data_IF_345715512577
#
_entry.id   IF_345715512577
#
_cell.length_a   1.000
_cell.length_b   1.000
_cell.length_c   1.000
_cell.angle_alpha   90.00
_cell.angle_beta   90.00
_cell.angle_gamma   90.00
#
_symmetry.space_group_name_H-M   'P 1'
#
loop_
_entity.id
_entity.type
_entity.pdbx_description
1 polymer ?
#
# COMPACT_ATOMS: atom_id res chain seq x y z
N UNK A 1 23.01 -33.82 7.81
CA UNK A 1 21.74 -34.44 8.21
C UNK A 1 20.87 -33.42 7.90
N UNK A 2 20.17 -33.63 6.80
CA UNK A 2 19.00 -32.70 5.61
C UNK A 2 17.99 -32.94 6.47
N UNK A 3 17.59 -31.40 7.05
CA UNK A 3 16.66 -31.36 7.82
C UNK A 3 15.43 -31.35 6.51
N UNK A 4 14.72 -32.08 6.20
CA UNK A 4 13.54 -31.69 5.44
C UNK A 4 12.17 -30.60 5.94
N UNK A 5 12.69 -29.66 5.47
CA UNK A 5 11.29 -28.80 5.72
C UNK A 5 10.18 -28.86 5.36
N UNK A 6 9.19 -29.18 5.63
CA UNK A 6 7.60 -29.86 5.55
C UNK A 6 7.05 -28.99 4.29
N UNK A 7 7.23 -28.82 3.39
CA UNK A 7 7.15 -28.58 2.48
C UNK A 7 5.18 -28.52 1.85
N UNK A 8 4.59 -27.49 3.09
CA UNK A 8 3.00 -28.07 2.44
C UNK A 8 2.89 -26.82 1.63
N UNK A 9 3.14 -27.37 0.32
CA UNK A 9 2.64 -27.11 -0.96
C UNK A 9 2.24 -25.95 -1.37
N UNK A 10 2.79 -25.45 -0.69
CA UNK A 10 2.89 -23.60 -1.05
C UNK A 10 4.12 -23.45 -2.47
N UNK A 11 3.57 -22.54 -3.07
CA UNK A 11 4.66 -22.20 -4.42
C UNK A 11 5.77 -21.41 -3.67
N UNK A 12 7.04 -21.46 -4.10
CA UNK A 12 8.07 -20.17 -3.78
C UNK A 12 7.73 -19.14 -3.88
N UNK A 13 7.83 -18.22 -3.10
CA UNK A 13 7.79 -16.42 -3.20
C UNK A 13 8.68 -16.69 -4.72
N UNK A 14 8.12 -15.24 -5.41
CA UNK A 14 8.56 -15.23 -6.43
C UNK A 14 10.18 -14.18 -6.19
N UNK A 15 10.16 -13.71 -5.16
CA UNK A 15 11.20 -13.14 -4.62
C UNK A 15 12.43 -13.79 -3.39
N UNK A 16 11.91 -15.32 -3.79
CA UNK A 16 13.10 -16.33 -2.72
C UNK A 16 14.16 -16.26 -3.57
N UNK A 17 15.53 -16.24 -2.40
CA UNK A 17 16.61 -16.29 -2.71
C UNK A 17 16.87 -14.39 -2.61
N UNK A 18 16.41 -13.54 -2.65
CA UNK A 18 16.23 -12.48 -2.68
C UNK A 18 16.80 -11.56 -1.11
N UNK A 19 17.95 -11.14 -0.94
CA UNK A 19 18.16 -10.51 0.47
C UNK A 19 17.66 -8.95 -0.10
N UNK A 20 17.65 -8.29 1.39
CA UNK A 20 17.35 -7.26 1.32
C UNK A 20 17.43 -6.38 2.44
N UNK A 21 18.18 -5.30 2.54
CA UNK A 21 18.84 -4.81 3.36
C UNK A 21 17.92 -3.56 4.13
N UNK A 22 17.13 -3.53 4.67
CA UNK A 22 16.41 -2.20 5.27
C UNK A 22 16.81 -1.54 6.06
N UNK A 23 16.86 -0.12 6.00
CA UNK A 23 17.33 0.80 6.59
C UNK A 23 16.50 1.83 7.07
N UNK A 24 15.29 1.67 6.68
CA UNK A 24 14.08 2.46 6.28
C UNK A 24 13.67 2.53 8.28
N UNK A 25 12.77 3.93 7.95
CA UNK A 25 12.19 4.80 9.65
C UNK A 25 10.18 4.41 8.51
N UNK A 26 9.86 5.15 9.55
CA UNK A 26 8.33 5.69 9.02
C UNK A 26 7.69 4.82 7.91
N UNK A 27 7.27 5.16 6.86
CA UNK A 27 6.13 4.91 6.24
C UNK A 27 6.59 4.45 4.37
N UNK A 28 7.11 5.33 3.46
CA UNK A 28 7.51 5.35 2.55
C UNK A 28 8.72 4.02 1.84
N UNK A 29 9.72 3.97 3.17
CA UNK A 29 10.91 2.92 2.65
C UNK A 29 10.09 1.72 3.42
N UNK A 30 9.72 1.69 4.66
CA UNK A 30 9.18 0.21 4.84
C UNK A 30 8.21 -0.26 4.35
N UNK A 31 7.38 0.37 3.58
CA UNK A 31 6.13 -0.05 2.81
C UNK A 31 7.11 -1.11 1.66
N UNK A 32 7.74 -0.18 0.38
CA UNK A 32 8.63 -0.39 -0.15
C UNK A 32 9.13 -2.26 -0.15
N UNK A 33 9.94 -2.05 1.28
CA UNK A 33 10.28 -3.16 1.64
C UNK A 33 9.56 -4.53 1.83
N UNK A 34 8.43 -3.84 2.48
CA UNK A 34 7.23 -4.94 2.96
C UNK A 34 6.50 -5.48 1.90
N UNK A 35 6.46 -4.62 0.84
CA UNK A 35 6.28 -5.85 -0.81
C UNK A 35 7.30 -6.38 -1.30
N UNK A 36 8.40 -6.54 -0.70
CA UNK A 36 9.38 -7.63 -0.73
C UNK A 36 9.04 -8.96 0.07
N UNK A 37 9.46 -8.16 1.10
CA UNK A 37 9.06 -9.41 1.93
C UNK A 37 7.46 -10.24 1.72
N UNK A 38 6.89 -9.36 1.77
CA UNK A 38 5.19 -10.26 0.87
C UNK A 38 5.69 -11.01 -0.09
N UNK A 39 6.53 -10.69 -1.27
CA UNK A 39 6.86 -11.37 -2.42
C UNK A 39 7.68 -12.84 -1.58
N UNK A 40 8.28 -12.94 -0.75
CA UNK A 40 9.19 -13.65 -0.10
C UNK A 40 10.76 -13.46 -0.32
N UNK A 41 10.99 -12.18 -0.29
CA UNK A 41 12.69 -12.07 0.18
C UNK A 41 12.92 -12.20 1.53
N UNK A 42 14.06 -12.23 1.56
CA UNK A 42 14.87 -11.63 2.62
C UNK A 42 14.80 -10.78 3.15
N UNK A 43 14.11 -9.81 4.22
CA UNK A 43 14.00 -8.59 4.51
C UNK A 43 14.50 -8.46 6.00
N UNK A 44 15.91 -7.85 5.74
CA UNK A 44 16.63 -8.20 7.09
C UNK A 44 16.35 -6.10 7.37
N UNK A 45 15.62 -5.79 8.22
CA UNK A 45 15.24 -4.80 9.32
C UNK A 45 16.55 -4.38 10.25
N UNK A 46 17.09 -3.01 9.93
CA UNK A 46 18.24 -2.26 10.44
C UNK A 46 17.38 -1.97 11.10
N UNK A 47 17.32 -1.38 12.93
CA UNK A 47 16.95 -0.93 13.57
C UNK A 47 18.28 -0.31 14.74
N UNK A 48 18.47 1.28 15.46
CA UNK A 48 19.12 1.54 16.45
C UNK A 48 18.73 0.70 17.69
N UNK A 49 19.34 0.17 18.45
CA UNK A 49 19.32 -0.59 19.42
C UNK A 49 18.61 0.33 20.84
N UNK A 50 17.78 -0.77 20.97
CA UNK A 50 16.86 -0.14 22.28
C UNK A 50 15.87 1.03 21.38
N UNK A 51 15.60 1.36 20.72
CA UNK A 51 14.78 2.89 20.18
C UNK A 51 13.82 2.08 19.39
N UNK A 52 14.62 1.33 18.11
CA UNK A 52 14.11 1.04 17.09
C UNK A 52 13.75 1.98 15.67
N UNK A 53 12.46 1.70 14.94
CA UNK A 53 11.93 2.90 14.17
C UNK A 53 11.55 3.59 14.90
N UNK A 54 10.78 4.93 14.83
CA UNK A 54 10.35 5.74 15.51
C UNK A 54 8.57 5.44 15.36
N UNK A 55 8.77 4.51 14.29
CA UNK A 55 7.02 4.32 13.90
C UNK A 55 6.47 3.04 14.66
N UNK A 56 7.12 2.28 15.67
CA UNK A 56 6.92 1.50 16.46
C UNK A 56 5.91 2.38 17.39
N UNK A 57 5.93 3.37 17.60
CA UNK A 57 5.56 4.18 18.87
C UNK A 57 4.31 5.30 17.85
N UNK A 58 3.87 5.03 17.21
CA UNK A 58 2.72 5.58 16.25
C UNK A 58 1.51 4.97 16.51
N UNK A 59 0.54 5.44 16.42
CA UNK A 59 -1.01 5.06 16.84
C UNK A 59 -1.84 4.23 17.79
N UNK A 60 -2.82 3.81 17.74
CA UNK A 60 -2.38 2.97 18.79
C UNK A 60 -1.97 1.92 19.49
N UNK A 61 -1.50 1.76 20.22
CA UNK A 61 -0.76 0.71 20.86
C UNK A 61 -2.09 -0.85 20.85
N UNK A 62 -1.57 -1.63 20.09
CA UNK A 62 -2.30 -2.79 20.30
C UNK A 62 -2.25 -4.00 21.23
N UNK A 63 -1.17 -3.64 22.44
CA UNK A 63 -1.30 -4.81 23.23
C UNK A 63 -1.94 -3.82 24.45
N UNK A 64 -3.24 -4.35 25.03
CA UNK A 64 -4.07 -3.93 25.89
C UNK A 64 -3.33 -3.99 27.03
N UNK A 65 -2.66 -4.93 27.48
CA UNK A 65 -1.72 -4.97 28.82
C UNK A 65 -0.54 -4.78 28.86
N UNK A 66 0.31 -3.89 29.52
CA UNK A 66 1.53 -3.65 29.96
C UNK A 66 2.15 -5.35 30.24
N UNK A 67 2.87 -5.28 29.12
CA UNK A 67 4.21 -6.56 29.13
C UNK A 67 4.62 -6.25 30.62
N UNK A 68 5.18 -7.71 31.16
CA UNK A 68 5.93 -7.09 32.43
C UNK A 68 6.90 -7.03 31.96
N UNK A 69 7.50 -5.83 33.96
CA UNK A 69 8.70 -4.96 33.53
C UNK A 69 9.86 -6.03 33.50
N UNK A 70 10.28 -5.63 32.07
CA UNK A 70 11.37 -6.51 31.55
C UNK A 70 11.32 -6.75 30.25
N UNK A 71 10.15 -7.39 29.86
CA UNK A 71 10.09 -7.66 28.60
C UNK A 71 9.52 -6.61 27.29
N UNK A 72 10.14 -5.97 26.99
CA UNK A 72 10.29 -5.38 25.34
C UNK A 72 9.32 -4.39 25.82
N UNK A 73 9.24 -3.00 25.01
CA UNK A 73 8.76 -2.00 24.83
C UNK A 73 7.05 -2.11 25.06
N UNK A 74 6.37 -1.30 25.61
CA UNK A 74 5.16 -0.80 25.69
C UNK A 74 4.72 -1.32 24.01
N UNK A 75 3.85 -1.78 24.08
CA UNK A 75 3.51 -2.93 22.23
C UNK A 75 4.02 -1.78 21.25
N UNK A 76 4.14 -2.29 19.66
CA UNK A 76 4.28 -1.67 19.06
C UNK A 76 3.39 -1.52 18.42
N UNK A 77 2.82 -0.23 17.79
CA UNK A 77 1.60 0.68 16.96
C UNK A 77 1.43 -0.01 15.99
N UNK A 78 0.34 0.41 15.60
CA UNK A 78 -0.60 -0.51 14.62
C UNK A 78 0.49 0.14 13.06
N UNK A 79 0.77 0.95 12.80
CA UNK A 79 1.69 1.50 11.76
C UNK A 79 2.68 0.52 11.59
N UNK A 80 3.66 0.32 12.58
CA UNK A 80 5.00 -0.61 12.23
C UNK A 80 4.55 -1.81 12.59
N UNK A 81 3.31 -2.90 12.85
CA UNK A 81 2.85 -3.79 12.54
C UNK A 81 2.42 -4.17 11.58
N UNK A 82 1.75 -3.32 10.63
CA UNK A 82 1.57 -3.40 9.41
C UNK A 82 2.55 -3.14 8.05
N UNK A 83 3.41 -2.12 8.67
CA UNK A 83 4.82 -1.90 7.60
C UNK A 83 5.54 -2.85 7.43
N UNK A 84 5.57 -3.42 8.60
CA UNK A 84 6.98 -4.51 8.55
C UNK A 84 6.54 -6.14 8.66
N UNK A 85 5.39 -6.45 8.51
CA UNK A 85 5.31 -8.13 7.89
C UNK A 85 6.00 -8.58 7.26
N UNK A 86 6.48 -9.80 7.74
CA UNK A 86 7.36 -10.66 7.11
C UNK A 86 8.54 -10.23 7.18
N UNK A 87 9.18 -9.15 7.63
CA UNK A 87 10.54 -8.72 7.91
C UNK A 87 11.19 -9.60 9.62
N UNK A 88 12.30 -9.56 9.28
CA UNK A 88 13.51 -9.92 10.20
C UNK A 88 14.17 -8.67 10.51
N UNK A 89 14.66 -8.60 11.86
CA UNK A 89 14.58 -7.29 12.28
C UNK A 89 16.44 -7.85 13.10
N UNK A 90 17.06 -6.80 13.04
CA UNK A 90 18.59 -6.73 13.46
C UNK A 90 18.58 -5.48 13.99
N UNK A 91 19.17 -5.46 15.31
CA UNK A 91 19.40 -3.81 16.09
C UNK A 91 20.96 -4.04 15.39
N UNK A 92 21.38 -2.74 15.32
CA UNK A 92 23.01 -2.05 14.58
C UNK A 92 22.70 -0.83 15.04
N UNK A 93 23.82 -0.35 15.70
CA UNK A 93 24.37 1.24 16.14
C UNK A 93 25.27 1.32 14.83
N UNK A 94 24.77 2.14 13.63
CA UNK A 94 25.65 2.26 12.72
C UNK A 94 26.27 3.71 12.75
N UNK A 95 26.53 4.26 14.12
CA UNK A 95 27.44 5.05 14.55
C UNK A 95 29.02 4.83 15.02
N UNK A 96 28.21 2.95 15.44
CA UNK A 96 29.89 2.45 15.91
C UNK A 96 30.85 2.38 14.80
N UNK A 97 31.95 1.52 14.33
CA UNK A 97 32.46 1.21 13.31
C UNK A 97 32.17 -0.10 13.51
N UNK A 98 32.08 -1.29 14.46
CA UNK A 98 31.72 -2.45 14.34
C UNK A 98 30.37 -2.57 13.82
N UNK A 99 29.54 -1.81 13.98
CA UNK A 99 27.97 -1.73 13.57
C UNK A 99 28.07 -1.96 11.66
N UNK A 100 28.98 -0.37 11.23
CA UNK A 100 29.38 -0.37 9.90
C UNK A 100 30.22 -1.47 9.51
N UNK A 101 30.94 -2.44 9.90
CA UNK A 101 31.61 -3.42 9.56
C UNK A 101 30.77 -4.98 9.28
N UNK A 102 29.94 -4.83 10.36
CA UNK A 102 27.92 -5.65 9.78
C UNK A 102 27.96 -5.45 9.28
N UNK A 103 27.30 -4.48 9.01
CA UNK A 103 26.23 -3.96 7.95
C UNK A 103 27.06 -3.94 6.06
N UNK A 104 28.35 -3.96 6.36
CA UNK A 104 29.14 -3.54 5.21
C UNK A 104 29.42 -5.59 5.12
N UNK A 105 29.29 -6.51 5.61
CA UNK A 105 29.65 -7.95 5.55
C UNK A 105 27.84 -8.30 5.09
N UNK A 106 26.90 -7.96 5.80
CA UNK A 106 25.25 -8.12 4.87
C UNK A 106 25.10 -7.63 3.37
N UNK A 107 25.39 -6.55 3.49
CA UNK A 107 25.30 -5.77 1.83
C UNK A 107 26.05 -6.76 0.82
N UNK A 108 27.48 -7.30 1.75
CA UNK A 108 28.64 -8.14 0.17
C UNK A 108 27.44 -9.53 -0.21
N UNK A 109 26.38 -9.96 0.49
CA UNK A 109 25.28 -10.71 0.11
C UNK A 109 24.43 -10.16 -0.12
N UNK A 110 23.98 -8.83 0.04
CA UNK A 110 22.59 -8.64 -0.23
C UNK A 110 22.97 -7.82 -1.83
N UNK A 111 21.43 -8.00 -2.37
CA UNK A 111 20.57 -7.72 -4.02
C UNK A 111 20.42 -6.52 -3.65
N UNK A 112 19.78 -6.42 -2.76
CA UNK A 112 18.96 -4.88 -2.59
C UNK A 112 19.44 -4.08 -1.18
N UNK A 113 19.73 -3.03 -1.25
CA UNK A 113 19.83 -2.03 -0.17
C UNK A 113 19.01 -0.74 -0.15
N UNK A 114 17.33 -0.36 0.54
CA UNK A 114 16.67 0.40 0.85
C UNK A 114 17.14 1.29 2.06
N UNK A 115 17.01 2.96 1.81
CA UNK A 115 17.30 3.41 2.87
C UNK A 115 16.15 4.65 2.37
N UNK A 116 16.11 5.84 3.70
CA UNK A 116 15.11 6.95 3.38
C UNK A 116 15.57 8.10 4.82
N UNK A 117 16.86 7.78 5.34
CA UNK A 117 17.61 8.94 5.70
C UNK A 117 17.37 10.52 5.22
N UNK A 118 18.19 11.70 6.21
CA UNK A 118 18.31 12.32 5.18
C UNK A 118 19.27 12.23 4.19
N UNK A 119 19.15 13.51 2.67
CA UNK A 119 20.30 13.21 1.72
C UNK A 119 21.96 13.94 2.65
N UNK A 120 22.44 12.25 2.25
CA UNK A 120 23.90 12.61 2.48
C UNK A 120 24.50 12.01 3.90
N UNK A 121 23.11 11.78 4.27
CA UNK A 121 23.25 10.58 5.59
C UNK A 121 24.54 9.45 5.39
N UNK A 122 24.02 8.55 4.19
CA UNK A 122 24.76 7.16 4.43
C UNK A 122 26.17 7.99 3.73
N UNK A 123 26.36 8.66 2.82
CA UNK A 123 27.91 9.00 2.43
C UNK A 123 28.49 9.82 3.75
N UNK A 124 28.02 10.16 4.72
CA UNK A 124 28.83 10.38 5.64
C UNK A 124 28.85 9.36 6.98
N UNK A 125 28.31 8.38 6.57
CA UNK A 125 28.53 7.09 7.69
C UNK A 125 29.83 6.42 6.65
N UNK A 126 30.00 6.69 5.24
CA UNK A 126 30.95 5.80 4.84
C UNK A 126 30.08 4.31 4.27
N UNK A 127 28.86 4.79 3.85
CA UNK A 127 28.06 3.39 3.51
C UNK A 127 27.42 4.32 2.34
N UNK A 128 27.57 4.94 1.87
CA UNK A 128 26.84 5.79 0.40
C UNK A 128 26.62 4.51 -1.00
N UNK A 129 26.27 4.90 -2.23
CA UNK A 129 26.23 3.63 -2.92
C UNK A 129 27.98 3.80 -3.28
N UNK A 130 28.57 4.72 -4.03
CA UNK A 130 29.94 4.96 -3.70
C UNK A 130 30.75 4.08 -3.15
N UNK A 131 30.64 3.74 -2.14
CA UNK A 131 30.97 2.77 -0.95
C UNK A 131 30.61 1.59 -1.11
N UNK A 132 29.20 1.16 -1.16
CA UNK A 132 28.87 -0.14 -1.28
C UNK A 132 29.13 -1.00 -2.44
N UNK A 133 28.95 0.00 -3.63
CA UNK A 133 28.97 -0.66 -4.54
C UNK A 133 30.43 -1.50 -5.48
N UNK A 134 31.39 -0.49 -4.03
CA UNK A 134 33.02 -1.61 -4.41
C UNK A 134 32.88 -2.71 -3.52
N UNK A 135 32.09 -3.05 -2.91
CA UNK A 135 32.01 -4.47 -2.10
C UNK A 135 31.25 -5.37 -2.81
N UNK A 136 29.92 -4.72 -3.55
CA UNK A 136 29.52 -5.18 -4.06
C UNK A 136 28.71 -5.07 -6.04
N UNK A 137 29.30 -4.60 -6.95
CA UNK A 137 28.78 -4.14 -7.74
C UNK A 137 27.48 -4.12 -8.84
N UNK A 138 27.26 -5.30 -8.35
CA UNK A 138 25.91 -5.90 -8.79
C UNK A 138 24.58 -5.20 -7.86
N UNK A 139 24.98 -4.74 -6.54
CA UNK A 139 23.84 -4.02 -5.51
C UNK A 139 23.17 -2.81 -6.19
N UNK A 140 21.63 -2.93 -5.89
CA UNK A 140 21.01 -2.00 -6.06
C UNK A 140 20.45 -1.38 -4.81
N UNK A 141 20.61 0.05 -4.78
CA UNK A 141 20.65 1.05 -3.57
C UNK A 141 19.34 1.59 -4.30
N UNK A 142 18.37 1.64 -3.48
CA UNK A 142 17.30 2.63 -3.15
C UNK A 142 17.11 4.13 -1.93
N UNK A 143 17.13 4.84 -2.59
CA UNK A 143 17.17 6.49 -1.72
C UNK A 143 16.00 6.86 -1.99
N UNK A 144 14.94 6.93 -0.59
CA UNK A 144 13.53 7.58 -0.79
C UNK A 144 13.43 8.36 0.15
N UNK A 145 13.18 10.01 -0.27
CA UNK A 145 13.89 11.42 0.61
C UNK A 145 12.62 12.00 -0.05
N UNK A 146 12.10 13.10 1.18
CA UNK A 146 11.33 14.06 0.92
C UNK A 146 11.06 15.18 -0.81
N UNK A 147 12.37 15.14 -1.19
CA UNK A 147 12.82 16.35 -2.26
C UNK A 147 13.76 15.49 -3.38
N UNK A 148 14.22 14.45 -3.02
CA UNK A 148 15.18 13.37 -3.75
C UNK A 148 16.64 14.21 -3.61
N UNK A 149 17.63 13.11 -3.83
CA UNK A 149 18.88 13.74 -3.31
C UNK A 149 19.54 14.85 -4.00
N UNK A 150 19.41 15.21 -4.90
CA UNK A 150 19.55 16.46 -5.64
C UNK A 150 18.87 17.89 -5.67
N UNK A 151 18.97 18.39 -5.83
CA UNK A 151 18.36 20.43 -5.91
C UNK A 151 18.47 20.71 -4.83
N UNK A 152 17.33 22.41 -5.03
CA UNK A 152 17.75 23.13 -4.23
C UNK A 152 16.90 22.84 -2.40
N UNK A 153 15.98 21.95 -2.54
CA UNK A 153 15.32 21.89 -1.42
C UNK A 153 15.51 20.15 -1.23
N UNK A 154 16.55 19.70 -1.56
CA UNK A 154 17.08 18.76 -1.02
C UNK A 154 17.15 18.27 0.31
N UNK A 155 18.19 19.43 1.35
CA UNK A 155 18.03 19.24 2.58
C UNK A 155 16.65 19.67 3.12
N UNK A 156 15.85 20.14 2.86
CA UNK A 156 14.41 20.73 3.48
C UNK A 156 13.50 19.69 4.22
N UNK A 157 13.48 19.83 4.96
CA UNK A 157 12.29 18.67 6.11
C UNK A 157 11.17 19.44 5.67
N UNK A 158 9.83 17.97 5.56
CA UNK A 158 8.38 17.80 4.96
C UNK A 158 7.86 16.61 6.15
N UNK A 159 6.66 16.31 6.23
CA UNK A 159 6.12 15.17 6.31
C UNK A 159 5.17 14.81 5.49
N UNK A 160 4.49 14.19 5.50
CA UNK A 160 3.15 13.77 4.32
C UNK A 160 2.26 14.67 4.38
N UNK A 161 1.59 15.50 5.29
CA UNK A 161 1.17 17.16 4.55
C UNK A 161 1.77 18.61 3.68
N UNK A 162 3.13 18.28 4.05
CA UNK A 162 4.04 19.50 3.28
C UNK A 162 3.91 18.72 1.79
N UNK A 163 4.60 17.29 2.02
CA UNK A 163 4.24 16.66 0.70
C UNK A 163 3.22 16.87 -0.03
N UNK A 164 2.24 16.77 -0.01
CA UNK A 164 0.74 16.92 -0.49
C UNK A 164 0.41 18.12 -0.40
N UNK A 165 1.08 19.26 -0.02
CA UNK A 165 0.56 20.62 -0.14
C UNK A 165 1.64 21.04 -1.45
N UNK A 166 2.92 20.89 -1.12
CA UNK A 166 3.95 21.52 -2.84
C UNK A 166 3.98 20.65 -3.20
N UNK A 167 3.08 19.44 -3.56
CA UNK A 167 3.17 18.18 -4.73
C UNK A 167 1.81 18.55 -5.40
N UNK A 168 1.26 19.72 -5.01
CA UNK A 168 0.03 20.38 -5.89
C UNK A 168 -1.56 19.40 -5.52
N UNK A 169 -1.54 17.94 -4.61
CA UNK A 169 -2.90 17.82 -4.69
C UNK A 169 -3.64 18.19 -3.68
N UNK A 170 -3.01 18.72 -2.57
CA UNK A 170 -4.12 19.65 -1.96
C UNK A 170 -5.06 20.77 -2.61
N UNK A 171 -3.68 21.50 -3.17
CA UNK A 171 -4.64 22.70 -4.08
C UNK A 171 -5.92 22.24 -4.61
N UNK A 172 -5.92 20.92 -5.54
CA UNK A 172 -6.86 20.27 -6.17
C UNK A 172 -8.26 19.80 -5.52
N UNK A 173 -7.86 19.93 -4.00
CA UNK A 173 -8.95 18.70 -3.37
C UNK A 173 -9.71 19.61 -2.09
N UNK A 174 -10.78 19.56 -1.67
CA UNK A 174 -11.82 20.25 -1.25
C UNK A 174 -13.24 21.23 -1.91
N UNK A 175 -13.77 21.90 -1.08
CA UNK A 175 -14.73 22.31 -1.32
C UNK A 175 -14.32 23.95 -2.17
N UNK A 176 -14.80 24.30 -3.49
CA UNK A 176 -14.50 25.27 -3.78
C UNK A 176 -14.21 26.88 -2.94
N UNK A 177 -15.07 27.00 -2.14
CA UNK A 177 -15.26 28.33 -1.50
C UNK A 177 -14.45 27.82 0.32
N UNK A 178 -13.76 26.76 0.28
CA UNK A 178 -13.33 26.49 2.11
C UNK A 178 -11.64 26.11 1.94
N UNK A 179 -11.59 26.44 2.59
CA UNK A 179 -9.68 25.54 2.40
C UNK A 179 -9.41 24.20 1.80
N UNK A 180 -8.45 24.33 1.33
CA UNK A 180 -7.75 23.33 0.95
C UNK A 180 -8.45 21.74 2.27
N UNK A 181 -8.47 20.78 1.86
CA UNK A 181 -8.34 19.36 2.29
C UNK A 181 -7.13 18.59 2.00
N UNK A 182 -6.42 18.09 3.48
CA UNK A 182 -5.95 16.72 3.19
C UNK A 182 -6.07 15.41 3.04
N UNK A 183 -5.48 14.90 2.43
CA UNK A 183 -6.07 13.03 2.33
C UNK A 183 -6.56 12.58 4.09
N UNK A 184 -6.83 11.49 3.86
CA UNK A 184 -7.28 10.39 5.31
C UNK A 184 -6.17 9.96 5.64
N UNK A 185 -5.16 9.44 4.51
CA UNK A 185 -4.48 8.33 4.57
C UNK A 185 -3.05 9.14 3.84
N UNK A 186 -1.52 8.57 3.97
CA UNK A 186 -0.22 9.13 3.89
C UNK A 186 -0.06 8.66 2.29
N UNK A 187 -0.49 9.03 1.41
CA UNK A 187 -1.06 8.67 0.25
C UNK A 187 0.41 8.75 -0.55
N UNK A 188 0.85 10.17 -0.17
CA UNK A 188 2.10 10.52 -0.91
C UNK A 188 3.12 9.70 -0.41
N UNK A 189 3.32 9.27 0.61
CA UNK A 189 4.70 8.52 1.32
C UNK A 189 4.37 6.96 0.85
N UNK A 190 2.94 6.07 0.67
CA UNK A 190 2.49 4.77 0.17
C UNK A 190 3.10 4.43 -1.12
N UNK A 191 2.56 5.97 -1.73
CA UNK A 191 2.60 5.64 -3.36
C UNK A 191 4.14 5.84 -3.55
N UNK A 192 5.20 6.30 -2.97
CA UNK A 192 6.38 6.81 -3.29
C UNK A 192 7.25 5.37 -2.99
N UNK A 193 6.60 5.17 -1.79
CA UNK A 193 6.88 3.52 -1.79
C UNK A 193 6.54 2.07 -2.52
N UNK A 194 5.82 2.02 -3.01
CA UNK A 194 5.51 1.54 -4.04
C UNK A 194 6.09 2.14 -5.48
N UNK A 195 6.17 3.42 -5.77
CA UNK A 195 7.36 4.05 -6.86
C UNK A 195 8.83 3.20 -6.19
N UNK A 196 8.83 3.16 -5.58
CA UNK A 196 10.15 2.92 -5.36
C UNK A 196 10.38 1.26 -5.12
N UNK A 197 9.55 0.33 -5.06
CA UNK A 197 9.25 -1.05 -5.10
C UNK A 197 9.39 -1.43 -6.53
N UNK A 198 8.75 -0.70 -7.44
CA UNK A 198 8.87 -0.69 -9.14
C UNK A 198 10.11 -0.45 -9.54
N UNK A 199 10.54 0.57 -8.99
CA UNK A 199 12.04 0.75 -9.65
C UNK A 199 13.43 -0.18 -9.47
N UNK A 200 13.09 -0.94 -7.96
CA UNK A 200 14.07 -1.39 -7.69
C UNK A 200 14.06 -2.67 -8.42
N UNK A 201 12.87 -3.43 -8.55
CA UNK A 201 12.56 -4.56 -9.23
C UNK A 201 13.13 -4.40 -11.29
N UNK A 202 12.81 -3.01 -11.70
CA UNK A 202 13.46 -2.83 -12.50
C UNK A 202 14.83 -3.10 -12.48
N UNK A 203 15.48 -2.19 -11.61
CA UNK A 203 17.00 -2.04 -11.66
C UNK A 203 17.71 -3.65 -10.89
N UNK A 204 16.96 -4.71 -9.83
CA UNK A 204 16.87 -6.14 -10.08
C UNK A 204 17.55 -6.59 -11.13
N UNK A 205 16.14 -6.80 -11.82
CA UNK A 205 16.11 -7.73 -13.09
C UNK A 205 17.87 -7.10 -14.15
N UNK A 206 17.86 -5.79 -14.18
CA UNK A 206 18.98 -5.15 -14.42
C UNK A 206 20.82 -5.98 -14.61
N UNK A 207 20.21 -5.86 -13.15
CA UNK A 207 21.94 -6.47 -12.25
C UNK A 207 22.20 -7.72 -12.44
N UNK A 208 20.78 -8.50 -12.05
CA UNK A 208 20.76 -10.24 -12.53
C UNK A 208 21.65 -10.45 -14.19
N UNK A 209 20.76 -9.61 -14.98
CA UNK A 209 21.19 -9.70 -16.48
C UNK A 209 22.65 -9.10 -16.44
N UNK A 210 23.16 -7.83 -16.19
CA UNK A 210 24.55 -7.28 -16.42
C UNK A 210 25.76 -7.41 -15.35
N UNK A 211 25.34 -7.79 -14.09
CA UNK A 211 25.90 -7.69 -12.99
C UNK A 211 26.53 -6.80 -12.45
N UNK A 212 25.65 -5.39 -13.26
CA UNK A 212 25.97 -4.08 -12.41
C UNK A 212 24.65 -3.35 -11.64
N UNK A 213 24.90 -3.04 -10.42
CA UNK A 213 24.04 -2.31 -9.74
C UNK A 213 23.83 -1.13 -10.21
N UNK A 214 22.60 -0.63 -9.45
CA UNK A 214 22.34 0.85 -9.62
C UNK A 214 21.93 1.52 -8.17
N UNK A 215 22.01 3.37 -8.27
CA UNK A 215 21.44 3.82 -7.50
C UNK A 215 20.40 4.27 -7.85
N UNK A 216 19.01 4.32 -7.39
CA UNK A 216 17.80 4.64 -7.39
C UNK A 216 17.63 5.60 -6.63
N UNK A 217 17.19 7.10 -7.00
CA UNK A 217 16.98 8.31 -6.21
C UNK A 217 15.17 8.51 -6.30
N UNK A 218 14.07 8.54 -5.41
CA UNK A 218 12.92 8.64 -5.51
C UNK A 218 12.59 9.62 -4.22
N UNK A 219 12.09 10.63 -5.05
CA UNK A 219 11.51 11.89 -4.34
C UNK A 219 10.12 11.20 -4.20
N UNK A 220 9.37 11.71 -2.90
CA UNK A 220 7.88 11.81 -2.43
C UNK A 220 7.46 12.92 -2.86
N UNK A 221 8.09 14.35 -3.06
CA UNK A 221 7.46 15.54 -3.76
C UNK A 221 7.68 15.17 -5.36
N UNK A 222 8.31 14.25 -6.04
CA UNK A 222 8.32 14.04 -7.67
C UNK A 222 6.53 13.44 -7.39
N UNK A 223 6.48 12.30 -6.52
CA UNK A 223 5.85 11.49 -6.84
C UNK A 223 4.15 12.03 -6.78
N UNK A 224 4.09 13.17 -5.57
CA UNK A 224 3.33 13.56 -5.26
C UNK A 224 2.48 14.46 -6.54
N UNK A 225 3.23 15.31 -7.17
CA UNK A 225 3.56 15.62 -8.22
C UNK A 225 3.06 15.11 -9.59
N UNK A 226 3.63 14.08 -10.17
CA UNK A 226 3.25 13.16 -10.98
C UNK A 226 1.69 12.90 -10.95
N UNK A 227 1.25 12.74 -10.02
CA UNK A 227 -0.47 11.75 -10.29
C UNK A 227 -0.87 13.08 -9.97
N UNK A 228 -0.66 14.35 -10.05
CA UNK A 228 -1.48 15.62 -10.60
C UNK A 228 -2.84 15.06 -12.16
N UNK A 229 -1.65 14.53 -12.93
CA UNK A 229 -2.23 13.89 -14.29
C UNK A 229 -3.25 15.08 -15.02
N UNK A 230 -4.32 15.15 -14.60
CA UNK A 230 -5.15 16.12 -15.64
C UNK A 230 -4.68 18.28 -15.45
N UNK A 231 -4.75 17.80 -14.22
CA UNK A 231 -4.62 19.11 -13.43
C UNK A 231 -3.26 19.79 -14.15
N UNK A 232 -2.35 18.99 -14.28
CA UNK A 232 -1.16 19.78 -14.81
C UNK A 232 -1.38 20.25 -16.18
N UNK A 233 -1.69 19.05 -17.04
CA UNK A 233 -2.08 18.95 -18.56
C UNK A 233 -2.58 20.15 -18.64
N UNK A 234 -4.15 20.32 -17.99
CA UNK A 234 -5.42 21.34 -18.42
C UNK A 234 -4.18 22.84 -18.36
N UNK A 235 -3.42 23.14 -17.22
CA UNK A 235 -2.39 24.42 -17.08
C UNK A 235 -1.71 24.59 -18.49
N UNK A 236 -1.06 23.45 -18.41
CA UNK A 236 0.08 23.62 -19.27
C UNK A 236 -0.69 23.83 -20.92
N UNK A 237 -1.43 22.68 -21.54
CA UNK A 237 -2.08 23.31 -22.05
C UNK A 237 -2.38 24.53 -22.58
N UNK A 238 -3.69 24.95 -21.72
CA UNK A 238 -4.26 25.52 -22.30
C UNK A 238 -4.39 27.35 -21.45
N UNK A 239 -3.45 26.78 -20.44
CA UNK A 239 -3.46 27.84 -19.10
C UNK A 239 -4.52 28.49 -18.39
N UNK A 240 -5.42 27.13 -18.14
CA UNK A 240 -6.43 27.51 -17.28
C UNK A 240 -6.00 26.48 -16.21
N UNK A 241 -6.66 27.11 -14.80
CA UNK A 241 -6.49 26.31 -13.63
C UNK A 241 -7.37 25.48 -13.23
N UNK A 242 -6.86 24.00 -13.07
CA UNK A 242 -7.55 23.32 -12.33
C UNK A 242 -8.39 23.66 -11.18
N UNK A 243 -9.53 23.82 -10.67
CA UNK A 243 -10.00 24.66 -9.26
C UNK A 243 -10.40 23.43 -8.47
N UNK A 244 -10.71 23.29 -7.39
CA UNK A 244 -11.88 22.57 -6.05
C UNK A 244 -12.81 22.63 -6.84
N UNK A 245 -13.58 21.41 -6.99
CA UNK A 245 -15.09 21.25 -6.99
C UNK A 245 -15.91 20.68 -6.17
N UNK A 246 -15.04 20.57 -5.23
CA UNK A 246 -15.73 19.87 -4.06
C UNK A 246 -16.38 18.28 -4.21
N UNK A 247 -17.74 17.79 -3.92
CA UNK A 247 -17.66 16.33 -4.01
C UNK A 247 -18.18 15.84 -5.37
N UNK A 248 -18.35 17.07 -6.62
CA UNK A 248 -19.17 16.57 -7.72
C UNK A 248 -17.83 16.34 -8.24
N UNK A 249 -18.01 15.97 -9.94
CA UNK A 249 -16.78 15.75 -10.92
C UNK A 249 -16.80 16.24 -11.69
N UNK A 250 -15.91 17.18 -11.95
CA UNK A 250 -15.28 17.86 -12.95
C UNK A 250 -15.71 17.87 -13.93
N UNK A 251 -17.10 19.29 -14.08
CA UNK A 251 -17.63 19.37 -15.22
C UNK A 251 -18.93 18.38 -15.97
N UNK A 252 -19.48 17.62 -14.55
CA UNK A 252 -20.12 16.67 -14.78
C UNK A 252 -21.45 16.73 -13.87
N UNK A 253 -22.64 16.71 -14.19
CA UNK A 253 -23.43 16.08 -13.03
C UNK A 253 -24.71 14.81 -13.81
N UNK A 254 -25.25 14.11 -13.19
CA UNK A 254 -24.94 13.81 -11.63
C UNK A 254 -23.53 12.92 -11.33
N UNK A 255 -23.16 13.27 -11.33
CA UNK A 255 -21.50 12.77 -10.74
C UNK A 255 -20.65 13.09 -9.31
N UNK A 256 -21.10 12.51 -8.31
CA UNK A 256 -20.47 13.20 -7.07
C UNK A 256 -20.68 12.38 -6.00
N UNK A 257 -20.68 12.52 -4.87
CA UNK A 257 -20.78 12.09 -3.33
C UNK A 257 -22.23 12.71 -2.94
N UNK A 258 -23.11 11.77 -2.54
CA UNK A 258 -24.38 12.29 -2.31
C UNK A 258 -24.52 11.45 -0.70
N UNK A 259 -25.51 11.98 -0.06
CA UNK A 259 -25.69 11.68 1.00
C UNK A 259 -27.10 10.97 0.96
N UNK A 260 -27.08 9.43 2.18
CA UNK A 260 -28.34 8.41 1.83
C UNK A 260 -28.72 8.23 3.27
N UNK A 261 -29.47 7.45 3.37
CA UNK A 261 -30.11 7.44 5.02
C UNK A 261 -29.33 7.13 5.96
N UNK A 262 -28.26 6.26 5.83
CA UNK A 262 -26.97 5.69 6.49
C UNK A 262 -25.54 6.06 6.36
N UNK A 263 -25.37 7.27 5.17
CA UNK A 263 -24.03 7.28 5.53
C UNK A 263 -23.84 8.18 3.79
N UNK A 264 -23.04 7.68 2.92
CA UNK A 264 -23.10 8.38 1.95
C UNK A 264 -22.88 7.65 0.68
N UNK A 265 -23.09 7.94 -0.74
CA UNK A 265 -22.96 7.19 -2.02
C UNK A 265 -22.53 8.20 -2.83
N UNK A 266 -21.89 7.28 -3.75
CA UNK A 266 -21.08 7.56 -5.32
C UNK A 266 -21.57 7.32 -6.33
N UNK A 267 -22.25 8.15 -7.20
CA UNK A 267 -23.03 8.32 -8.48
C UNK A 267 -22.22 8.67 -9.41
N UNK A 268 -22.21 7.82 -10.56
CA UNK A 268 -21.74 8.04 -11.97
C UNK A 268 -23.01 7.47 -12.61
N UNK A 269 -23.80 8.68 -13.28
CA UNK A 269 -24.39 8.47 -14.24
C UNK A 269 -24.39 8.43 -15.38
N UNK A 270 -22.85 7.87 -15.77
CA UNK A 270 -22.45 7.37 -17.17
C UNK A 270 -22.65 8.01 -18.37
N UNK A 271 -22.81 7.42 -19.62
CA UNK A 271 -23.33 8.44 -21.04
C UNK A 271 -25.09 8.99 -20.97
N UNK A 272 -25.09 9.66 -21.88
CA UNK A 272 -26.47 10.44 -21.78
C UNK A 272 -27.48 9.52 -22.60
N UNK A 273 -26.75 8.51 -23.30
CA UNK A 273 -28.21 7.04 -23.31
C UNK A 273 -28.10 6.20 -21.81
N UNK A 274 -27.79 6.58 -21.13
CA UNK A 274 -28.59 6.00 -19.48
C UNK A 274 -28.87 6.39 -18.63
N UNK A 275 -29.34 7.93 -18.47
CA UNK A 275 -29.97 8.67 -18.14
C UNK A 275 -30.91 8.57 -17.64
N UNK A 276 -32.39 7.83 -18.70
CA UNK A 276 -33.08 7.19 -18.39
C UNK A 276 -33.27 6.45 -17.04
N UNK A 277 -32.53 5.22 -17.07
CA UNK A 277 -32.14 4.01 -16.23
C UNK A 277 -31.71 5.10 -14.96
N UNK A 278 -30.85 6.38 -14.87
CA UNK A 278 -30.91 6.85 -13.30
C UNK A 278 -31.86 7.66 -12.63
N UNK A 279 -32.80 8.00 -13.51
CA UNK A 279 -34.02 8.82 -13.72
C UNK A 279 -35.18 7.63 -13.76
N UNK A 280 -35.28 6.74 -13.51
CA UNK A 280 -36.36 5.36 -13.25
C UNK A 280 -35.74 5.10 -11.80
N UNK A 281 -34.15 5.09 -11.43
CA UNK A 281 -34.08 4.32 -9.76
C UNK A 281 -34.29 5.51 -9.09
N UNK A 282 -34.39 6.63 -9.54
CA UNK A 282 -34.87 7.63 -8.31
C UNK A 282 -36.27 7.66 -8.15
N UNK A 283 -36.96 7.03 -9.04
CA UNK A 283 -38.29 6.96 -9.39
C UNK A 283 -39.10 8.46 -9.07
N UNK A 284 -38.66 9.64 -10.02
CA UNK A 284 -38.89 10.68 -9.98
C UNK A 284 -38.92 10.90 -11.81
N UNK A 285 -40.22 11.45 -11.89
CA UNK A 285 -40.47 12.03 -13.19
C UNK A 285 -39.96 12.95 -13.98
N UNK A 286 -39.63 13.92 -12.89
CA UNK A 286 -39.27 15.37 -13.31
C UNK A 286 -37.58 15.04 -13.77
N UNK A 287 -36.87 13.79 -13.06
CA UNK A 287 -35.46 13.98 -13.83
C UNK A 287 -35.67 13.33 -15.53
N UNK A 288 -36.76 13.01 -15.90
CA UNK A 288 -36.77 12.98 -17.72
C UNK A 288 -37.09 14.36 -18.24
N UNK A 289 -37.28 14.85 -17.88
CA UNK A 289 -37.29 16.66 -18.60
C UNK A 289 -36.17 16.54 -19.58
N UNK A 290 -36.56 16.87 -21.02
CA UNK A 290 -35.42 17.13 -22.11
C UNK A 290 -34.13 17.71 -21.70
N UNK A 291 -34.33 18.81 -20.57
CA UNK A 291 -33.09 19.72 -20.31
C UNK A 291 -32.45 18.71 -19.37
N UNK A 292 -32.63 18.08 -19.12
CA UNK A 292 -31.55 16.79 -18.35
C UNK A 292 -31.10 15.10 -19.26
N UNK A 293 -31.67 15.39 -20.29
CA UNK A 293 -30.93 14.30 -21.28
C UNK A 293 -30.07 14.38 -21.78
N UNK A 294 -29.20 15.39 -21.77
CA UNK A 294 -27.57 15.83 -22.20
C UNK A 294 -26.59 15.88 -20.57
N UNK A 295 -25.53 15.77 -21.04
CA UNK A 295 -24.68 15.96 -19.59
C UNK A 295 -24.14 17.37 -19.76
N UNK A 296 -24.24 18.21 -21.00
CA UNK A 296 -24.31 19.42 -20.75
C UNK A 296 -25.69 20.10 -19.55
N UNK A 297 -27.06 19.46 -20.40
CA UNK A 297 -28.05 20.04 -19.64
C UNK A 297 -27.65 19.49 -18.39
N UNK A 298 -27.75 18.36 -17.87
CA UNK A 298 -27.61 18.61 -16.81
C UNK A 298 -26.14 19.16 -15.82
N UNK A 299 -25.09 19.61 -16.18
CA UNK A 299 -24.29 20.40 -16.07
C UNK A 299 -24.78 21.79 -15.42
N UNK A 300 -25.70 22.06 -16.35
CA UNK A 300 -25.94 23.42 -16.25
C UNK A 300 -27.51 23.74 -15.22
N UNK A 301 -27.60 22.77 -15.11
CA UNK A 301 -28.93 22.54 -13.93
C UNK A 301 -28.73 21.79 -12.73
N UNK A 302 -27.74 21.46 -12.36
CA UNK A 302 -26.65 20.55 -11.35
C UNK A 302 -27.14 20.38 -10.48
N UNK A 303 -27.67 21.88 -9.63
CA UNK A 303 -28.01 21.70 -8.69
C UNK A 303 -29.80 21.71 -8.52
N UNK A 304 -30.48 21.51 -9.67
CA UNK A 304 -32.09 20.97 -9.76
C UNK A 304 -31.36 19.45 -9.81
N UNK A 305 -31.11 19.29 -10.79
CA UNK A 305 -30.89 17.44 -10.25
C UNK A 305 -30.58 17.16 -9.32
N UNK A 306 -29.42 17.00 -8.72
CA UNK A 306 -29.35 17.01 -6.89
C UNK A 306 -30.34 16.99 -6.09
N UNK A 307 -31.51 17.82 -6.42
CA UNK A 307 -32.14 18.43 -5.55
C UNK A 307 -33.41 17.22 -5.77
N UNK A 308 -33.19 17.14 -7.31
CA UNK A 308 -34.27 15.86 -7.31
C UNK A 308 -33.85 14.58 -7.43
N UNK A 309 -32.73 14.23 -7.07
CA UNK A 309 -32.40 13.14 -6.71
C UNK A 309 -32.34 12.74 -5.46
N UNK A 310 -31.93 13.99 -4.36
CA UNK A 310 -32.12 14.01 -3.07
C UNK A 310 -32.85 12.86 -1.98
N UNK A 311 -34.07 13.02 -2.39
CA UNK A 311 -35.30 12.67 -1.50
C UNK A 311 -35.66 10.68 -1.62
N UNK A 312 -35.18 10.63 -2.49
CA UNK A 312 -35.20 9.34 -2.82
C UNK A 312 -33.84 8.77 -2.42
N UNK A 313 -32.78 9.40 -2.28
CA UNK A 313 -31.52 8.95 -1.48
C UNK A 313 -31.43 9.11 -0.17
N UNK A 314 -32.38 9.41 0.26
CA UNK A 314 -32.15 9.90 1.88
C UNK A 314 -33.18 8.72 2.10
N UNK A 315 -34.13 8.36 1.44
CA UNK A 315 -34.93 7.68 2.03
C UNK A 315 -34.55 5.83 2.04
N UNK A 316 -33.55 5.91 1.22
CA UNK A 316 -32.80 4.61 0.98
C UNK A 316 -31.29 4.27 1.64
N UNK A 317 -30.73 2.92 2.21
CA UNK A 317 -29.48 2.69 2.75
C UNK A 317 -28.68 2.32 1.73
N UNK A 318 -27.36 2.76 2.14
CA UNK A 318 -26.06 3.09 0.91
C UNK A 318 -26.41 1.33 -0.17
N UNK A 319 -26.09 0.62 0.79
CA UNK A 319 -26.05 -0.93 0.08
C UNK A 319 -26.99 -1.02 -1.16
N UNK A 320 -28.47 -0.29 -0.42
CA UNK A 320 -29.45 -0.83 -1.09
C UNK A 320 -29.50 0.15 -2.87
N UNK A 321 -28.70 1.82 -2.49
CA UNK A 321 -28.98 2.24 -3.75
C UNK A 321 -27.73 1.78 -4.50
N UNK A 322 -26.63 1.30 -3.94
CA UNK A 322 -25.22 0.43 -4.56
C UNK A 322 -25.93 -0.70 -5.87
N UNK A 323 -26.65 -1.36 -5.02
CA UNK A 323 -27.48 -2.86 -5.60
C UNK A 323 -27.86 -2.44 -7.00
N UNK A 324 -29.15 -1.19 -6.43
CA UNK A 324 -30.45 -0.67 -7.77
C UNK A 324 -29.14 -0.14 -8.85
N UNK A 325 -28.14 0.22 -8.46
CA UNK A 325 -27.13 1.10 -9.48
C UNK A 325 -26.68 -0.21 -10.32
N UNK A 326 -26.30 -1.42 -9.83
CA UNK A 326 -25.26 -2.27 -10.40
C UNK A 326 -26.76 -2.99 -10.76
N UNK A 327 -27.22 -3.45 -10.86
CA UNK A 327 -28.96 -3.84 -11.39
C UNK A 327 -29.00 -3.44 -12.94
N UNK A 328 -29.12 -2.04 -12.74
CA UNK A 328 -29.14 -1.36 -14.10
C UNK A 328 -27.74 -0.96 -14.43
N UNK A 329 -26.72 -1.79 -14.50
CA UNK A 329 -25.55 -1.76 -14.91
C UNK A 329 -24.83 0.05 -15.28
N UNK A 330 -25.35 0.56 -13.92
CA UNK A 330 -24.67 2.11 -13.46
C UNK A 330 -23.54 1.82 -12.70
N UNK A 331 -22.85 3.20 -12.86
CA UNK A 331 -21.18 3.10 -12.05
C UNK A 331 -21.61 3.86 -10.52
N UNK A 332 -22.69 3.25 -9.65
CA UNK A 332 -22.84 3.60 -8.14
C UNK A 332 -21.74 2.54 -7.24
N UNK A 333 -21.64 3.10 -6.28
CA UNK A 333 -20.78 2.84 -5.19
C UNK A 333 -21.31 3.08 -3.81
N UNK A 334 -20.61 2.46 -2.90
CA UNK A 334 -21.14 3.33 -1.62
C UNK A 334 -20.02 3.38 -0.51
N UNK A 335 -19.88 4.29 0.56
CA UNK A 335 -18.76 4.90 0.88
C UNK A 335 -18.29 4.01 2.28
N UNK A 336 -17.66 2.79 2.10
CA UNK A 336 -17.72 1.71 3.14
C UNK A 336 -16.87 2.77 4.27
N UNK A 337 -17.26 1.74 5.29
CA UNK A 337 -16.73 1.91 6.83
C UNK A 337 -15.79 0.90 7.03
N UNK A 338 -15.01 0.88 8.39
CA UNK A 338 -14.16 -0.21 7.88
C UNK A 338 -14.92 -1.51 8.22
N UNK A 339 -15.75 -1.36 9.51
CA UNK A 339 -16.84 -2.80 9.37
C UNK A 339 -17.55 -3.09 8.70
N UNK A 340 -18.00 -1.93 7.48
CA UNK A 340 -17.94 -2.92 6.20
C UNK A 340 -17.10 -3.20 5.05
N UNK A 341 -16.05 -3.24 5.03
CA UNK A 341 -14.85 -3.16 5.05
C UNK A 341 -14.31 -4.91 5.18
N UNK A 342 -14.73 -4.81 6.03
CA UNK A 342 -14.19 -6.00 6.77
C UNK A 342 -15.45 -7.26 6.53
N UNK A 343 -16.78 -6.24 6.12
CA UNK A 343 -17.80 -8.04 5.96
C UNK A 343 -18.03 -7.70 4.37
N UNK A 344 -17.38 -6.69 3.41
CA UNK A 344 -17.82 -7.05 2.27
C UNK A 344 -17.82 -8.90 1.47
N UNK A 345 -18.70 -8.76 1.21
CA UNK A 345 -18.86 -10.17 0.13
C UNK A 345 -17.60 -10.43 -0.82
N UNK A 346 -17.33 -9.54 -1.76
CA UNK A 346 -16.33 -9.15 -2.55
C UNK A 346 -14.70 -9.89 -2.11
N UNK A 347 -14.74 -9.25 -0.97
CA UNK A 347 -13.41 -9.40 0.02
C UNK A 347 -13.06 -10.68 0.58
N UNK A 348 -14.06 -11.54 0.98
CA UNK A 348 -14.57 -12.62 1.66
C UNK A 348 -14.10 -13.32 0.69
N UNK A 349 -14.73 -13.11 -0.95
CA UNK A 349 -15.23 -14.13 -1.74
C UNK A 349 -13.69 -14.19 -2.37
N UNK A 350 -13.21 -13.10 -2.10
CA UNK A 350 -11.82 -12.95 -2.94
C UNK A 350 -10.60 -13.79 -2.04
N UNK A 351 -10.62 -14.18 -0.48
CA UNK A 351 -9.77 -14.36 0.41
C UNK A 351 -8.80 -13.44 0.57
N UNK A 352 -9.35 -12.21 0.52
CA UNK A 352 -8.46 -10.97 0.69
C UNK A 352 -7.79 -10.82 2.31
N UNK A 353 -8.53 -11.07 3.22
CA UNK A 353 -7.84 -11.09 4.58
C UNK A 353 -6.81 -11.77 4.79
N UNK A 354 -5.69 -11.29 5.44
CA UNK A 354 -5.28 -12.50 6.27
C UNK A 354 -4.69 -12.31 7.43
N UNK A 355 -5.06 -13.42 8.16
CA UNK A 355 -5.04 -13.29 9.97
C UNK A 355 -3.82 -13.56 10.12
N UNK A 356 -2.84 -12.74 11.32
CA UNK A 356 -1.38 -12.58 11.73
C UNK A 356 -1.91 -12.58 13.09
N UNK A 357 -1.19 -13.64 13.56
CA UNK A 357 -1.24 -13.84 15.37
C UNK A 357 0.53 -12.96 15.60
N UNK A 358 0.14 -12.00 16.72
CA UNK A 358 0.97 -11.34 17.21
C UNK A 358 1.33 -11.90 18.57
N UNK A 359 1.23 -13.03 19.07
CA UNK A 359 1.45 -13.64 20.19
C UNK A 359 1.02 -12.89 21.15
N UNK A 360 1.37 -12.15 22.46
CA UNK A 360 0.93 -11.03 23.42
C UNK A 360 -0.68 -10.14 22.98
N UNK A 361 -0.21 -9.58 21.88
CA UNK A 361 -1.14 -8.71 21.33
C UNK A 361 -2.50 -9.44 20.80
N UNK A 362 -2.26 -11.07 20.35
CA UNK A 362 -3.39 -11.43 19.48
C UNK A 362 -3.33 -11.17 18.14
N UNK A 363 -4.51 -11.74 17.74
CA UNK A 363 -4.99 -11.85 16.16
C UNK A 363 -5.18 -11.00 14.82
N UNK A 364 -5.04 -10.10 14.70
CA UNK A 364 -5.54 -9.35 13.71
C UNK A 364 -5.86 -9.89 12.30
N UNK A 365 -6.69 -9.22 11.53
CA UNK A 365 -7.15 -9.18 9.98
C UNK A 365 -6.29 -8.20 9.56
N UNK A 366 -5.66 -8.53 8.28
CA UNK A 366 -4.75 -7.65 7.49
C UNK A 366 -5.15 -7.44 6.43
N UNK A 367 -4.95 -6.30 5.65
CA UNK A 367 -5.20 -6.22 4.19
C UNK A 367 -3.73 -7.42 2.98
N UNK A 368 -4.45 -8.51 2.87
CA UNK A 368 -3.77 -9.49 1.79
C UNK A 368 -3.61 -8.59 0.43
N UNK A 369 -2.58 -9.33 -0.37
CA UNK A 369 -1.75 -8.80 -1.51
C UNK A 369 -3.44 -8.55 -2.30
N UNK A 370 -3.24 -7.11 -3.43
CA UNK A 370 -4.32 -6.64 -4.11
C UNK A 370 -4.32 -7.68 -5.37
N UNK A 371 -3.06 -8.65 -5.74
CA UNK A 371 -2.42 -9.09 -6.93
C UNK A 371 -3.13 -10.62 -6.79
N UNK A 372 -3.07 -11.31 -7.35
CA UNK A 372 -3.20 -12.83 -7.74
C UNK A 372 -2.65 -13.49 -8.57
N UNK A 373 -1.96 -14.14 -8.53
CA UNK A 373 -1.06 -14.81 -9.22
C UNK A 373 -1.13 -16.63 -9.44
N UNK A 374 -1.08 -17.02 -10.72
CA UNK A 374 -1.90 -18.60 -11.17
C UNK A 374 -0.74 -18.37 -11.83
N UNK A 375 -0.07 -20.09 -11.50
CA UNK A 375 1.08 -20.82 -12.81
C UNK A 375 -0.17 -21.61 -13.32
N UNK A 376 0.70 -22.18 -14.77
CA UNK A 376 0.11 -23.02 -15.97
C UNK A 376 -0.01 -24.34 -15.16
N UNK A 377 0.94 -24.58 -14.52
CA UNK A 377 1.17 -25.66 -13.67
C UNK A 377 0.09 -26.32 -12.12
N UNK A 378 -0.59 -25.21 -12.10
CA UNK A 378 -1.94 -25.26 -10.98
C UNK A 378 -2.73 -26.57 -11.36
N UNK A 379 -3.39 -27.53 -11.27
CA UNK A 379 -4.43 -28.22 -12.12
C UNK A 379 -5.51 -27.42 -11.62
N UNK A 380 -6.04 -26.81 -13.33
CA UNK A 380 -6.91 -26.15 -13.61
C UNK A 380 -8.06 -27.56 -13.70
N UNK A 381 -9.01 -27.09 -12.25
CA UNK A 381 -10.63 -28.06 -12.53
C UNK A 381 -10.65 -28.01 -14.09
N UNK A 382 -10.73 -29.08 -14.76
CA UNK A 382 -11.14 -28.80 -16.00
C UNK A 382 -12.76 -28.29 -15.93
N UNK A 383 -12.73 -27.03 -16.54
CA UNK A 383 -14.06 -26.73 -17.46
C UNK A 383 -14.74 -28.20 -18.03
N UNK A 384 -15.88 -28.89 -17.25
CA UNK A 384 -16.95 -29.23 -17.03
C UNK A 384 -17.59 -28.96 -18.98
N UNK A 385 -17.27 -30.09 -19.87
CA UNK A 385 -17.60 -29.94 -21.48
C UNK A 385 -19.52 -30.02 -20.88
N UNK A 386 -20.05 -28.82 -20.53
CA UNK A 386 -21.56 -28.83 -21.27
C UNK A 386 -21.75 -27.60 -21.07
N UNK A 387 -22.42 -27.28 -22.32
CA UNK A 387 -23.12 -26.20 -22.86
C UNK A 387 -22.98 -24.76 -23.62
N UNK A 388 -22.26 -25.51 -24.89
CA UNK A 388 -23.04 -24.27 -25.82
C UNK A 388 -24.05 -24.70 -25.95
N UNK A 389 -25.25 -23.54 -25.43
CA UNK A 389 -26.60 -23.10 -25.87
C UNK A 389 -27.07 -22.04 -25.09
N UNK A 390 -27.29 -21.16 -25.85
CA UNK A 390 -28.50 -19.71 -25.41
C UNK A 390 -27.92 -19.02 -24.17
N UNK A 391 -28.02 -17.87 -24.83
CA UNK A 391 -28.23 -16.55 -24.08
C UNK A 391 -29.49 -16.91 -23.26
N UNK A 392 -29.86 -16.70 -22.23
CA UNK A 392 -31.67 -15.96 -21.60
C UNK A 392 -31.09 -16.14 -20.12
N UNK A 393 -32.78 -15.30 -19.24
CA UNK A 393 -32.15 -14.29 -18.39
C UNK A 393 -31.81 -14.86 -17.27
N UNK A 394 -31.49 -13.71 -15.45
CA UNK A 394 -30.91 -14.29 -14.85
C UNK A 394 -31.84 -15.04 -13.75
N UNK A 395 -31.59 -16.48 -13.70
CA UNK A 395 -31.77 -17.52 -12.15
C UNK A 395 -31.27 -16.74 -11.29
N UNK A 396 -32.10 -16.39 -10.06
CA UNK A 396 -32.29 -16.62 -8.97
C UNK A 396 -31.91 -17.79 -8.43
N UNK A 397 -30.76 -18.32 -8.37
CA UNK A 397 -29.98 -19.27 -7.57
C UNK A 397 -29.84 -18.61 -6.05
N UNK A 398 -30.35 -19.28 -5.17
CA UNK A 398 -30.27 -19.15 -3.44
C UNK A 398 -28.41 -19.74 -3.07
N UNK A 399 -28.27 -19.24 -2.17
CA UNK A 399 -26.78 -19.70 -2.12
C UNK A 399 -26.73 -21.01 -1.35
N UNK A 400 -26.21 -21.90 -2.33
CA UNK A 400 -26.23 -23.35 -1.50
C UNK A 400 -24.72 -23.73 -1.31
N UNK A 401 -24.39 -23.15 0.29
CA UNK A 401 -22.85 -23.18 0.76
C UNK A 401 -22.32 -24.64 0.20
N UNK A 402 -21.19 -23.87 -0.33
CA UNK A 402 -20.44 -25.20 -1.24
C UNK A 402 -19.29 -24.21 -1.67
N UNK A 403 -18.03 -24.25 -1.04
CA UNK A 403 -16.63 -23.64 -1.88
C UNK A 403 -16.09 -24.82 -2.31
N UNK A 404 -16.01 -24.29 -4.24
CA UNK A 404 -15.10 -24.94 -4.70
C UNK A 404 -13.52 -24.94 -3.74
N UNK A 405 -13.09 -24.95 -2.46
CA UNK A 405 -11.55 -25.46 -1.88
C UNK A 405 -10.68 -25.90 -3.59
N UNK A 406 -10.67 -24.87 -4.44
CA UNK A 406 -9.45 -24.79 -5.60
C UNK A 406 -8.40 -23.84 -4.72
N UNK A 407 -7.39 -24.16 -3.83
CA UNK A 407 -6.46 -23.47 -3.42
C UNK A 407 -5.76 -22.93 -4.93
N UNK A 408 -5.99 -20.96 -4.90
CA UNK A 408 -5.03 -20.76 -5.81
C UNK A 408 -3.47 -20.75 -4.48
N UNK A 409 -2.58 -21.85 -4.86
CA UNK A 409 -1.16 -21.21 -4.33
C UNK A 409 -0.78 -20.55 -4.97
N UNK A 410 -0.79 -19.63 -3.61
CA UNK A 410 -0.33 -18.40 -3.48
C UNK A 410 0.91 -17.75 -3.18
N UNK A 411 1.78 -17.13 -4.17
CA UNK A 411 3.04 -16.99 -4.07
C UNK A 411 3.38 -15.97 -2.67
N UNK A 412 2.09 -15.27 -1.87
CA UNK A 412 2.59 -14.42 -0.92
C UNK A 412 3.14 -15.26 0.40
N UNK A 413 3.77 -14.53 0.84
CA UNK A 413 4.69 -14.92 2.02
C UNK A 413 4.12 -13.64 3.34
N UNK A 414 3.05 -14.25 4.56
CA UNK A 414 2.45 -13.78 5.74
C UNK A 414 2.80 -14.08 6.50
N UNK A 415 3.81 -12.84 7.48
CA UNK A 415 4.17 -13.49 9.16
C UNK A 415 3.83 -12.08 9.60
N UNK A 416 4.16 -12.46 11.39
CA UNK A 416 3.53 -11.03 11.99
C UNK A 416 4.89 -9.96 11.56
N UNK A 417 5.05 -9.16 11.98
CA UNK A 417 6.06 -8.12 12.17
C UNK A 417 7.21 -8.10 13.54
N UNK A 418 8.44 -8.44 13.23
CA UNK A 418 9.29 -9.15 14.18
C UNK A 418 9.47 -7.57 15.27
N UNK A 419 9.00 -8.41 16.29
CA UNK A 419 9.85 -7.80 17.96
C UNK A 419 11.57 -6.99 17.50
N UNK A 420 11.88 -6.16 18.36
CA UNK A 420 13.04 -5.23 18.61
C UNK A 420 14.03 -6.25 18.36
N UNK A 421 15.19 -5.95 17.50
CA UNK A 421 15.74 -7.40 17.47
C UNK A 421 16.18 -9.03 17.48
N UNK A 422 14.49 -9.34 17.32
CA UNK A 422 14.58 -10.77 17.18
C UNK A 422 15.07 -11.48 16.86
N UNK A 423 15.49 -11.49 15.57
CA UNK A 423 16.52 -12.38 14.72
C UNK A 423 18.26 -11.99 15.14
N UNK A 424 18.69 -10.95 15.93
CA UNK A 424 19.40 -10.58 15.83
C UNK A 424 20.58 -11.88 16.05
N UNK A 425 20.59 -12.62 16.88
CA UNK A 425 21.46 -14.41 17.11
C UNK A 425 21.24 -14.62 15.99
N UNK A 426 20.77 -14.96 14.89
CA UNK A 426 20.26 -15.56 13.97
C UNK A 426 21.03 -15.05 12.90
N UNK A 427 20.91 -14.17 12.86
CA UNK A 427 21.35 -13.06 11.66
C UNK A 427 23.36 -13.19 11.57
N UNK A 428 23.38 -12.67 13.14
CA UNK A 428 24.86 -12.96 13.28
C UNK A 428 25.42 -14.14 13.72
N UNK A 429 25.15 -15.02 13.90
CA UNK A 429 25.70 -16.68 14.14
C UNK A 429 25.62 -17.32 12.71
N UNK A 430 24.30 -17.43 12.18
CA UNK A 430 24.07 -18.47 11.09
C UNK A 430 24.47 -17.45 9.75
N UNK A 431 24.14 -15.92 9.59
CA UNK A 431 24.37 -15.46 8.21
C UNK A 431 25.99 -15.12 8.57
N UNK A 432 26.34 -14.35 9.35
CA UNK A 432 27.72 -13.95 9.07
C UNK A 432 28.56 -14.94 9.92
N UNK A 433 28.39 -16.12 10.34
CA UNK A 433 28.95 -16.94 11.50
C UNK A 433 30.07 -15.93 12.54
N UNK A 434 29.30 -15.08 13.24
CA UNK A 434 30.15 -14.96 14.29
C UNK A 434 29.84 -15.78 15.65
N UNK A 435 31.15 -16.15 16.50
CA UNK A 435 30.37 -16.68 17.44
C UNK A 435 29.98 -16.16 18.37
N UNK A 436 29.11 -16.98 19.69
CA UNK A 436 28.14 -16.46 20.68
C UNK A 436 28.81 -15.49 21.40
N UNK A 437 30.25 -15.67 21.83
CA UNK A 437 30.97 -14.69 22.54
C UNK A 437 31.22 -13.48 21.74
N UNK A 438 30.86 -13.59 20.97
CA UNK A 438 31.58 -12.25 20.03
C UNK A 438 30.27 -11.47 19.70
N UNK A 439 29.15 -11.94 19.68
CA UNK A 439 27.16 -12.00 19.56
C UNK A 439 27.61 -11.36 21.18
N UNK A 440 27.51 -11.42 22.12
CA UNK A 440 27.52 -11.33 23.64
C UNK A 440 28.12 -10.02 23.76
N UNK A 441 29.51 -9.66 23.46
CA UNK A 441 30.23 -8.79 23.48
C UNK A 441 29.54 -7.29 22.52
N UNK A 442 29.29 -7.58 21.45
CA UNK A 442 28.57 -6.56 20.50
C UNK A 442 27.18 -6.31 21.72
N UNK A 443 26.52 -7.02 21.96
CA UNK A 443 25.57 -6.96 22.92
C UNK A 443 26.04 -5.62 24.18
N UNK A 444 27.13 -6.28 24.68
CA UNK A 444 27.53 -5.53 26.72
C UNK A 444 28.10 -4.27 25.96
N UNK A 445 28.66 -3.98 24.60
CA UNK A 445 29.10 -2.64 24.20
C UNK A 445 27.55 -1.78 23.03
N UNK A 446 26.51 -2.22 23.31
CA UNK A 446 25.21 -1.79 22.34
C UNK A 446 25.48 -1.49 20.97
N UNK A 447 26.39 -2.28 20.74
CA UNK A 447 25.91 -2.36 18.87
C UNK A 447 25.47 -3.14 18.17
N UNK A 448 24.59 -3.87 19.17
CA UNK A 448 23.36 -4.88 18.56
C UNK A 448 22.08 -4.68 19.98
#
# INVERSE_FOLDING_TARGET
MTTESSNNGSLPGLMEGVRVIDLTHYISGPYCTKLMATLGAEVIKIERPGSGDPIRRFGPALTPTPLPEGEGQKGDGAWFLYLNTSKQSLTLDLGSDAGKDILRSLVSSAQIVVENFAPGTMDKLGLGYSDLEKLNPSLVMTSISNYGQTGPYRDWKATELNLYAAGGLMYITGEPDSEPLKEGAPLAQLGAGQTAFVATMGALMHAEDTGQGQHIDVSISDYATNILENAMMQYSYSGEEYTRVGNRGYGRAAWGIYPCQDGYVGIISGPDTRWPEVAGIMEREELSDPRFASRNGRLINADEVDALMLPWLLDHDKVDIFKAGQEAGLGFGFVATMEDILEMEQLIARDYFVELDHGAAGTFKYPGAPIRMTSSTSPQSSPSQESEAAASPLRKEEPQGGHPTGQAQDHWVYRRAPYLGEHSEEILGVALGHPAAEIARLRDQGVI
#
